data_IF_534840628197
#
_entry.id   IF_534840628197
#
_cell.length_a   1.000
_cell.length_b   1.000
_cell.length_c   1.000
_cell.angle_alpha   90.00
_cell.angle_beta   90.00
_cell.angle_gamma   90.00
#
_symmetry.space_group_name_H-M   'P 1'
#
loop_
_entity.id
_entity.type
_entity.pdbx_description
1 polymer ?
#
# COMPACT_ATOMS: atom_id res chain seq x y z
N UNK A 1 5.26 -15.23 -14.08
CA UNK A 1 4.74 -14.35 -14.96
C UNK A 1 4.75 -12.68 -13.92
N UNK A 2 5.53 -11.96 -14.45
CA UNK A 2 5.32 -11.07 -13.90
C UNK A 2 4.38 -9.83 -14.61
N UNK A 3 3.67 -9.89 -13.61
CA UNK A 3 2.19 -9.41 -13.97
C UNK A 3 2.88 -7.49 -14.15
N UNK A 4 2.60 -6.64 -15.50
CA UNK A 4 2.61 -5.14 -15.66
C UNK A 4 2.46 -4.13 -13.94
N UNK A 5 3.28 -3.95 -13.64
CA UNK A 5 3.36 -3.53 -12.12
C UNK A 5 2.71 -2.04 -12.40
N UNK A 6 2.14 -1.53 -13.63
CA UNK A 6 1.49 -0.59 -13.98
C UNK A 6 0.00 -0.60 -15.07
N UNK A 7 -0.98 -0.77 -14.15
CA UNK A 7 -2.40 -1.13 -14.50
C UNK A 7 -2.25 0.47 -14.74
N UNK A 8 -2.56 1.04 -16.33
CA UNK A 8 -2.95 2.29 -16.33
C UNK A 8 -3.97 2.93 -15.99
N UNK A 9 -3.30 3.65 -14.90
CA UNK A 9 -4.52 3.88 -13.42
C UNK A 9 -5.43 5.31 -14.44
N UNK A 10 -6.45 5.20 -14.84
CA UNK A 10 -6.85 6.36 -15.87
C UNK A 10 -7.32 7.40 -14.64
N UNK A 11 -6.56 7.57 -13.53
CA UNK A 11 -6.90 8.80 -12.34
C UNK A 11 -6.41 9.96 -12.94
N UNK A 12 -7.01 11.36 -12.76
CA UNK A 12 -6.14 12.55 -13.39
C UNK A 12 -6.48 13.55 -11.99
N UNK A 13 -5.14 13.57 -11.30
CA UNK A 13 -3.83 13.41 -11.86
C UNK A 13 -3.12 12.01 -11.62
N UNK A 14 -2.66 11.55 -12.29
CA UNK A 14 -1.85 10.47 -12.21
C UNK A 14 -1.51 9.76 -10.51
N UNK A 15 -1.71 8.42 -10.62
CA UNK A 15 -1.75 7.91 -9.30
C UNK A 15 0.12 7.81 -9.41
N UNK A 16 0.68 7.57 -7.99
CA UNK A 16 1.72 7.13 -7.73
C UNK A 16 2.27 6.17 -8.08
N UNK A 17 3.39 5.35 -8.21
CA UNK A 17 4.44 4.15 -8.09
C UNK A 17 3.97 3.48 -7.20
N UNK A 18 3.41 1.95 -6.83
CA UNK A 18 3.76 1.77 -5.94
C UNK A 18 5.11 1.39 -5.36
N UNK A 19 6.17 1.46 -5.83
CA UNK A 19 7.43 1.14 -5.22
C UNK A 19 8.08 2.93 -4.84
N UNK A 20 7.06 3.58 -5.19
CA UNK A 20 7.35 5.21 -4.70
C UNK A 20 6.87 5.91 -3.25
N UNK A 21 7.78 6.62 -2.79
CA UNK A 21 7.52 6.82 -1.16
C UNK A 21 5.96 7.04 -0.85
N UNK A 22 5.23 7.65 -2.05
CA UNK A 22 4.17 8.30 -1.93
C UNK A 22 2.89 7.54 -2.34
N UNK A 23 3.63 6.15 -2.42
CA UNK A 23 1.99 4.73 -3.19
C UNK A 23 1.28 4.69 -2.54
N UNK A 24 1.02 5.56 -1.11
CA UNK A 24 -0.32 5.53 -0.28
C UNK A 24 -1.01 6.30 -0.53
N UNK A 25 -1.00 7.27 -1.55
CA UNK A 25 -1.27 8.46 -2.42
C UNK A 25 -2.71 7.91 -3.10
N UNK A 26 -2.11 6.73 -3.48
CA UNK A 26 -2.47 6.16 -5.06
C UNK A 26 -4.27 5.90 -4.65
N UNK A 27 -5.03 6.12 -5.26
CA UNK A 27 -6.65 6.00 -5.35
C UNK A 27 -6.82 4.27 -4.39
N UNK A 28 -7.49 4.17 -3.17
CA UNK A 28 -8.62 3.27 -3.16
C UNK A 28 -9.42 2.44 -4.13
N UNK A 29 -9.07 1.37 -3.84
CA UNK A 29 -10.23 0.60 -5.24
C UNK A 29 -11.35 -0.62 -4.53
N UNK A 30 -10.33 -1.00 -2.96
CA UNK A 30 -11.02 -1.96 -2.51
C UNK A 30 -10.98 -1.65 -1.24
N UNK A 31 -11.86 -1.37 -0.22
CA UNK A 31 -11.46 -1.65 1.04
C UNK A 31 -12.36 -2.16 1.88
N UNK A 32 -11.55 -3.22 2.70
CA UNK A 32 -12.19 -4.32 3.25
C UNK A 32 -12.03 -4.16 4.91
N UNK A 33 -12.48 -3.16 5.90
CA UNK A 33 -12.28 -2.73 7.04
C UNK A 33 -12.42 -4.44 8.38
N UNK A 34 -13.28 -5.46 7.66
CA UNK A 34 -13.57 -6.37 8.41
C UNK A 34 -12.58 -7.22 8.36
N UNK A 35 -11.13 -7.00 7.44
CA UNK A 35 -10.17 -7.55 7.26
C UNK A 35 -8.98 -6.81 7.81
N UNK A 36 -9.03 -5.84 7.51
CA UNK A 36 -8.01 -4.67 8.39
C UNK A 36 -7.63 -4.22 7.31
N UNK A 37 -7.40 -4.38 5.83
CA UNK A 37 -6.57 -3.82 4.51
C UNK A 37 -7.44 -3.49 3.47
N UNK A 38 -7.06 -2.31 2.45
CA UNK A 38 -7.61 -1.43 1.53
C UNK A 38 -6.50 -1.81 0.37
N UNK A 39 -7.29 -1.97 -0.97
CA UNK A 39 -6.17 -2.24 -1.52
C UNK A 39 -6.37 -0.79 -3.20
N UNK A 40 -5.11 -0.54 -3.46
CA UNK A 40 -5.26 0.87 -3.83
C UNK A 40 -5.02 0.49 -5.29
N UNK A 41 -4.95 1.42 -6.34
CA UNK A 41 -5.06 1.34 -7.80
C UNK A 41 -3.78 0.29 -8.39
N UNK A 42 -2.36 1.22 -7.58
CA UNK A 42 -1.25 1.12 -7.77
C UNK A 42 -0.90 -0.84 -7.81
N UNK A 43 -1.97 -1.38 -6.98
CA UNK A 43 -1.46 -2.86 -6.55
C UNK A 43 -1.03 -2.62 -5.13
N UNK A 44 -0.68 -1.65 -4.14
CA UNK A 44 -0.15 -1.77 -3.06
C UNK A 44 -1.47 -1.65 -1.76
N UNK A 45 -1.13 -2.96 -1.22
CA UNK A 45 -2.27 -2.81 0.35
C UNK A 45 -1.86 -2.50 1.48
N UNK A 46 -2.81 -1.28 1.84
CA UNK A 46 -2.35 -0.41 2.71
C UNK A 46 -3.38 -1.25 3.81
N UNK A 47 -2.30 -1.46 5.06
CA UNK A 47 -3.33 -2.40 6.62
C UNK A 47 -3.60 -1.33 7.58
N UNK A 48 -4.09 -1.37 8.12
CA UNK A 48 -4.60 -0.19 9.05
C UNK A 48 -3.77 -0.10 10.01
N UNK A 49 -2.72 -0.72 10.42
CA UNK A 49 -1.43 -0.56 11.21
C UNK A 49 -0.79 0.48 10.71
N UNK A 50 -0.86 0.80 9.24
CA UNK A 50 0.50 1.51 8.27
C UNK A 50 1.34 0.16 7.65
N UNK A 51 0.83 -0.32 8.05
CA UNK A 51 2.06 -1.66 7.03
C UNK A 51 1.56 -1.32 5.50
N UNK A 52 2.04 -1.77 4.55
CA UNK A 52 2.06 -1.81 3.11
C UNK A 52 2.39 -3.49 2.62
N UNK A 53 1.80 -3.94 1.84
CA UNK A 53 2.10 -4.86 0.85
C UNK A 53 1.85 -4.38 -0.49
N UNK A 54 3.37 -4.12 -0.91
CA UNK A 54 3.72 -4.43 -2.15
C UNK A 54 3.07 -5.08 -3.25
N UNK A 55 2.59 -4.70 -4.88
CA UNK A 55 2.20 -5.62 -6.12
C UNK A 55 3.40 -6.58 -6.24
N UNK A 56 4.79 -6.40 -5.85
CA UNK A 56 6.18 -7.21 -6.13
C UNK A 56 6.19 -8.31 -4.88
N UNK A 57 5.25 -8.26 -3.89
CA UNK A 57 4.85 -9.21 -2.78
C UNK A 57 6.36 -8.43 -1.70
N UNK A 58 6.35 -7.39 -2.21
CA UNK A 58 7.56 -6.63 -0.78
C UNK A 58 6.72 -6.32 0.26
N UNK A 59 6.91 -6.36 1.52
CA UNK A 59 6.34 -5.98 3.04
C UNK A 59 7.09 -4.74 3.55
N UNK A 60 6.27 -3.71 3.88
CA UNK A 60 6.85 -2.83 4.52
C UNK A 60 6.32 -2.46 5.67
N UNK A 61 6.91 -2.65 6.61
CA UNK A 61 6.77 -3.25 7.99
C UNK A 61 6.06 -1.79 8.34
N UNK A 62 5.08 -1.55 9.52
CA UNK A 62 4.23 -0.72 9.39
C UNK A 62 5.55 0.54 11.07
N UNK A 63 5.00 1.39 10.52
CA UNK A 63 5.36 2.58 12.04
C UNK A 63 4.88 3.11 13.17
N UNK A 64 5.42 1.36 13.51
CA UNK A 64 5.17 1.56 15.44
C UNK A 64 5.81 2.38 15.81
N UNK A 65 5.80 3.19 16.86
CA UNK A 65 6.45 3.72 17.40
C UNK A 65 7.35 2.95 18.35
N UNK A 66 8.23 2.57 18.23
CA UNK A 66 8.74 1.74 19.16
C UNK A 66 9.05 2.02 20.67
N UNK A 67 7.89 1.49 21.11
CA UNK A 67 7.57 1.93 23.04
C UNK A 67 8.95 1.00 23.48
N UNK A 68 10.39 1.50 23.87
CA UNK A 68 11.34 1.36 24.58
C UNK A 68 10.79 0.30 24.90
N UNK A 69 11.59 -0.92 24.72
CA UNK A 69 11.13 -2.07 25.86
C UNK A 69 11.40 -1.71 26.92
N UNK A 70 10.63 -1.83 28.24
CA UNK A 70 11.15 -1.40 29.38
C UNK A 70 11.76 -2.36 29.94
N UNK A 71 12.81 -2.47 30.79
CA UNK A 71 13.89 -3.43 30.92
C UNK A 71 13.35 -3.39 32.75
#
# INVERSE_FOLDING_TARGET
MPVPANAVCVHQPPCPEADGFDREAARMVACHPEQGWSLLCNGTVVFEDTGELLPDGRIIAPHRPTAPSAA
#
